data_IF_328661845293
#
_entry.id   IF_328661845293
#
_cell.length_a   1.000
_cell.length_b   1.000
_cell.length_c   1.000
_cell.angle_alpha   90.00
_cell.angle_beta   90.00
_cell.angle_gamma   90.00
#
_symmetry.space_group_name_H-M   'P 1'
#
loop_
_entity.id
_entity.type
_entity.pdbx_description
1 polymer ?
#
# COMPACT_ATOMS: atom_id res chain seq x y z
N UNK A 1 26.86 -6.04 -21.08
CA UNK A 1 25.34 -6.81 -20.54
C UNK A 1 24.98 -5.58 -19.95
N UNK A 2 24.19 -4.68 -20.18
CA UNK A 2 23.59 -3.37 -19.24
C UNK A 2 22.56 -4.47 -17.90
N UNK A 3 23.39 -4.46 -16.82
CA UNK A 3 22.97 -4.47 -15.65
C UNK A 3 21.45 -4.14 -15.37
N UNK A 4 20.71 -5.59 -15.44
CA UNK A 4 19.30 -4.57 -15.45
C UNK A 4 18.79 -4.16 -13.77
N UNK A 5 18.21 -3.00 -13.87
CA UNK A 5 18.11 -2.42 -12.05
C UNK A 5 17.48 -3.52 -11.81
N UNK A 6 16.19 -4.01 -12.36
CA UNK A 6 15.45 -5.11 -11.44
C UNK A 6 15.91 -6.14 -12.05
N UNK A 7 15.81 -7.54 -11.40
CA UNK A 7 15.84 -8.72 -11.58
C UNK A 7 14.20 -9.32 -12.10
N UNK A 8 14.29 -10.37 -13.40
CA UNK A 8 13.71 -10.99 -13.03
C UNK A 8 12.17 -11.58 -11.93
N UNK A 9 12.87 -11.82 -11.07
CA UNK A 9 12.63 -12.70 -9.61
C UNK A 9 12.28 -11.63 -8.88
N UNK A 10 12.57 -10.29 -8.52
CA UNK A 10 12.07 -9.34 -8.45
C UNK A 10 10.91 -8.93 -8.61
N UNK A 11 10.45 -8.65 -10.28
CA UNK A 11 9.72 -8.51 -10.44
C UNK A 11 8.06 -9.09 -10.42
N UNK A 12 8.58 -10.49 -10.68
CA UNK A 12 8.02 -11.57 -10.01
C UNK A 12 7.13 -11.62 -8.42
N UNK A 13 7.81 -11.46 -7.73
CA UNK A 13 7.81 -11.56 -6.40
C UNK A 13 6.59 -9.70 -6.09
N UNK A 14 7.41 -8.69 -6.46
CA UNK A 14 6.39 -7.67 -6.98
C UNK A 14 5.20 -7.72 -7.76
N UNK A 15 4.73 -8.59 -8.25
CA UNK A 15 3.53 -8.67 -8.86
C UNK A 15 2.82 -9.73 -8.55
N UNK A 16 3.31 -10.90 -7.94
CA UNK A 16 2.91 -11.66 -6.52
C UNK A 16 1.93 -10.87 -5.44
N UNK A 17 2.91 -10.37 -4.87
CA UNK A 17 2.40 -9.35 -3.60
C UNK A 17 1.44 -8.16 -3.90
N UNK A 18 1.59 -8.09 -5.25
CA UNK A 18 0.39 -6.65 -5.75
C UNK A 18 -1.05 -7.67 -5.91
N UNK A 19 -0.81 -8.93 -6.41
CA UNK A 19 -1.76 -9.76 -6.98
C UNK A 19 -2.40 -10.27 -5.78
N UNK A 20 -1.71 -11.01 -4.48
CA UNK A 20 -2.31 -11.26 -3.41
C UNK A 20 -3.06 -10.37 -2.14
N UNK A 21 -2.43 -9.27 -2.21
CA UNK A 21 -3.06 -8.30 -1.53
C UNK A 21 -4.17 -7.72 -2.06
N UNK A 22 -4.50 -8.05 -3.55
CA UNK A 22 -5.68 -7.73 -4.60
C UNK A 22 -6.72 -8.82 -3.58
N UNK A 23 -6.29 -9.74 -4.15
CA UNK A 23 -7.03 -11.28 -3.83
C UNK A 23 -7.67 -11.10 -2.58
N UNK A 24 -7.13 -10.94 -1.70
CA UNK A 24 -7.27 -10.80 -0.58
C UNK A 24 -8.38 -9.88 0.13
N UNK A 25 -7.71 -8.41 -0.24
CA UNK A 25 -9.05 -7.62 -0.10
C UNK A 25 -10.39 -7.43 -0.76
N UNK A 26 -9.77 -8.18 -1.91
CA UNK A 26 -11.52 -8.45 -2.25
C UNK A 26 -12.33 -9.80 -1.70
N UNK A 27 -11.37 -10.72 -1.00
CA UNK A 27 -12.54 -11.37 -0.50
C UNK A 27 -13.36 -11.04 0.84
N UNK A 28 -12.14 -9.77 1.63
CA UNK A 28 -12.40 -9.44 2.49
C UNK A 28 -13.99 -8.24 2.35
N UNK A 29 -13.92 -7.68 0.84
CA UNK A 29 -15.20 -7.35 0.35
C UNK A 29 -16.01 -7.52 0.15
N UNK A 30 -16.19 -8.64 -0.41
CA UNK A 30 -16.99 -9.60 -0.46
C UNK A 30 -17.77 -10.27 0.57
N UNK A 31 -17.09 -10.34 1.93
CA UNK A 31 -17.72 -11.20 3.26
C UNK A 31 -17.83 -10.16 3.86
N UNK A 32 -17.66 -8.79 3.96
CA UNK A 32 -17.93 -7.82 5.21
C UNK A 32 -18.90 -6.79 4.42
N UNK A 33 -19.32 -6.58 3.07
CA UNK A 33 -20.17 -6.06 2.62
C UNK A 33 -19.22 -4.24 1.76
N UNK A 34 -17.80 -4.17 2.04
CA UNK A 34 -17.49 -3.31 1.66
C UNK A 34 -17.44 -1.71 2.25
N UNK A 35 -18.10 -1.01 2.94
CA UNK A 35 -18.11 -0.42 4.03
C UNK A 35 -18.35 -0.76 5.52
N UNK A 36 -18.24 -1.70 6.00
CA UNK A 36 -18.11 -1.95 7.41
C UNK A 36 -16.88 -1.82 7.75
N UNK A 37 -17.14 -1.25 8.82
CA UNK A 37 -15.81 -0.80 9.83
C UNK A 37 -14.70 -1.53 9.86
N UNK A 38 -15.43 -3.23 10.51
CA UNK A 38 -13.94 -4.69 10.14
C UNK A 38 -13.70 -4.45 8.81
N UNK A 39 -14.22 -4.45 7.93
CA UNK A 39 -13.85 -5.14 6.79
C UNK A 39 -12.42 -3.74 5.94
N UNK A 40 -12.84 -2.75 6.99
CA UNK A 40 -12.08 -1.64 6.36
C UNK A 40 -10.86 -1.66 6.94
N UNK A 41 -10.76 -1.87 8.61
CA UNK A 41 -9.40 -2.29 9.14
C UNK A 41 -8.74 -3.35 8.69
N UNK A 42 -9.74 -4.30 8.59
CA UNK A 42 -8.64 -5.70 8.40
C UNK A 42 -7.98 -5.64 6.55
N UNK A 43 -8.87 -4.86 5.65
CA UNK A 43 -8.31 -4.37 4.16
C UNK A 43 -6.69 -3.29 4.35
N UNK A 44 -7.27 -2.69 5.35
CA UNK A 44 -5.73 -1.59 5.60
C UNK A 44 -4.60 -2.08 6.03
N UNK A 45 -5.17 -3.46 7.69
CA UNK A 45 -4.30 -3.92 7.82
C UNK A 45 -3.40 -4.86 6.91
N UNK A 46 -4.08 -5.94 6.20
CA UNK A 46 -3.76 -7.02 4.82
C UNK A 46 -2.77 -6.22 4.26
N UNK A 47 -3.21 -4.86 3.51
CA UNK A 47 -2.55 -4.09 2.73
C UNK A 47 -1.10 -3.67 2.71
N UNK A 48 -0.84 -2.99 4.28
CA UNK A 48 0.31 -2.07 5.12
C UNK A 48 0.98 -3.47 5.25
N UNK A 49 0.68 -4.32 5.87
CA UNK A 49 1.54 -5.84 6.31
C UNK A 49 1.85 -6.28 5.41
N UNK A 50 1.54 -6.98 3.87
CA UNK A 50 1.88 -7.22 2.74
C UNK A 50 2.89 -6.34 2.11
N UNK A 51 2.87 -4.98 2.38
CA UNK A 51 3.39 -3.56 1.43
C UNK A 51 4.69 -3.94 2.80
N UNK A 52 4.60 -3.53 3.82
CA UNK A 52 5.81 -3.99 4.61
C UNK A 52 7.02 -5.27 4.44
N UNK A 53 6.09 -6.00 4.44
CA UNK A 53 6.94 -7.23 4.34
C UNK A 53 7.96 -7.37 2.49
N UNK A 54 6.91 -6.92 1.53
CA UNK A 54 7.45 -6.46 0.17
C UNK A 54 9.00 -5.93 0.02
N UNK A 55 8.41 -4.83 1.07
CA UNK A 55 9.80 -3.52 1.09
C UNK A 55 10.90 -3.79 1.78
N UNK A 56 10.76 -5.15 3.00
CA UNK A 56 11.53 -5.83 3.28
C UNK A 56 12.59 -6.66 2.62
N UNK A 57 11.59 -7.14 1.36
CA UNK A 57 12.05 -8.34 0.33
C UNK A 57 12.61 -8.16 -0.68
N UNK A 58 12.37 -6.51 -1.41
CA UNK A 58 12.99 -5.80 -2.12
C UNK A 58 13.19 -4.77 -1.88
N UNK A 59 14.31 -4.32 -1.58
CA UNK A 59 14.94 -3.21 -0.67
C UNK A 59 16.01 -1.94 -1.80
N UNK A 60 15.00 -1.83 -2.87
CA UNK A 60 15.02 -0.79 -3.98
C UNK A 60 14.26 0.18 -3.91
N UNK A 61 14.92 1.60 -4.64
CA UNK A 61 14.33 2.30 -4.89
C UNK A 61 13.33 1.90 -6.32
N UNK A 62 12.19 2.28 -6.70
CA UNK A 62 10.85 2.09 -7.81
C UNK A 62 10.37 0.64 -6.95
N UNK A 63 10.69 0.05 -6.34
CA UNK A 63 9.85 -0.69 -5.47
C UNK A 63 8.46 -0.47 -5.01
N UNK A 64 8.22 0.27 -4.91
CA UNK A 64 6.57 0.73 -4.39
C UNK A 64 5.76 1.66 -5.68
N UNK A 65 6.55 2.05 -6.67
CA UNK A 65 5.94 2.64 -7.57
C UNK A 65 5.66 1.44 -8.91
N UNK A 66 6.64 0.75 -8.65
CA UNK A 66 6.37 -1.06 -9.18
C UNK A 66 5.03 -1.58 -8.67
N UNK A 67 4.65 -1.39 -7.34
CA UNK A 67 3.99 -2.57 -6.39
C UNK A 67 2.73 -1.53 -6.55
N UNK A 68 2.80 -0.10 -6.20
CA UNK A 68 1.49 0.80 -6.90
C UNK A 68 0.87 0.65 -8.22
N UNK A 69 1.26 0.70 -9.48
CA UNK A 69 1.52 0.32 -10.73
C UNK A 69 0.57 -0.88 -10.58
N UNK A 70 1.56 -2.30 -10.75
CA UNK A 70 0.87 -3.30 -10.70
C UNK A 70 -0.64 -4.01 -10.35
N UNK A 71 -0.38 -2.80 -8.53
CA UNK A 71 -2.12 -3.11 -8.03
C UNK A 71 -3.17 -2.16 -8.65
N UNK A 72 -2.80 -0.88 -8.78
CA UNK A 72 -3.72 -0.20 -9.94
C UNK A 72 -4.01 -0.78 -11.45
N UNK A 73 -3.51 -1.20 -11.96
CA UNK A 73 -3.57 -1.91 -13.03
C UNK A 73 -4.56 -3.07 -12.78
N UNK A 74 -4.18 -3.75 -11.59
CA UNK A 74 -5.43 -5.28 -11.16
C UNK A 74 -6.38 -4.82 -11.00
N UNK A 75 -6.47 -3.32 -10.10
CA UNK A 75 -8.19 -3.19 -9.76
C UNK A 75 -8.79 -2.77 -10.42
N UNK A 76 -8.23 -1.96 -11.77
CA UNK A 76 -8.64 -1.80 -13.37
C UNK A 76 -9.17 -2.62 -13.63
N UNK A 77 -8.66 -4.12 -13.85
CA UNK A 77 -9.20 -5.18 -14.42
C UNK A 77 -9.75 -6.06 -13.45
N UNK A 78 -10.31 -6.01 -12.65
CA UNK A 78 -10.67 -7.00 -11.52
C UNK A 78 -12.04 -6.05 -11.14
N UNK A 79 -12.05 -4.61 -10.79
CA UNK A 79 -12.98 -4.16 -10.39
C UNK A 79 -13.47 -2.91 -10.29
N UNK A 80 -13.46 -2.59 -12.17
CA UNK A 80 -13.65 -1.70 -12.87
C UNK A 80 -13.42 -0.43 -12.10
N UNK A 81 -12.43 -0.22 -11.32
CA UNK A 81 -11.73 0.77 -10.70
C UNK A 81 -11.87 2.43 -11.46
N UNK A 82 -12.49 3.16 -10.78
CA UNK A 82 -12.15 4.41 -11.88
C UNK A 82 -10.66 4.78 -12.23
N UNK A 83 -10.59 5.26 -13.75
CA UNK A 83 -8.91 5.81 -14.04
C UNK A 83 -8.81 6.79 -13.06
N UNK A 84 -9.75 7.35 -11.98
CA UNK A 84 -8.78 8.50 -11.22
C UNK A 84 -7.95 7.98 -10.52
N UNK A 85 -8.02 6.80 -9.73
CA UNK A 85 -7.54 5.90 -8.95
C UNK A 85 -6.30 5.85 -8.95
N UNK A 86 -5.64 5.57 -10.95
CA UNK A 86 -4.18 5.29 -10.90
C UNK A 86 -3.53 6.44 -10.72
N UNK A 87 -3.66 7.62 -11.54
CA UNK A 87 -2.73 8.79 -11.17
C UNK A 87 -2.68 9.06 -9.41
N UNK A 88 -3.33 8.97 -8.57
CA UNK A 88 -3.24 9.51 -7.18
C UNK A 88 -2.48 8.14 -6.60
N UNK A 89 -2.42 6.77 -6.75
CA UNK A 89 -1.99 5.61 -6.07
C UNK A 89 -0.39 5.99 -6.88
N UNK A 90 -0.37 6.58 -7.67
CA UNK A 90 1.25 6.20 -8.51
C UNK A 90 2.24 7.68 -8.02
N UNK A 91 1.39 9.15 -7.85
CA UNK A 91 1.75 9.86 -6.97
C UNK A 91 1.85 10.00 -5.72
N UNK A 92 1.21 9.21 -5.06
CA UNK A 92 1.23 8.78 -3.61
C UNK A 92 2.38 7.91 -3.82
N UNK A 93 3.10 6.78 -4.61
CA UNK A 93 4.19 6.27 -4.43
C UNK A 93 4.78 6.56 -4.84
N UNK A 94 5.77 7.70 -5.87
CA UNK A 94 6.79 8.42 -5.91
C UNK A 94 7.03 9.56 -4.81
N UNK A 95 5.93 10.46 -4.29
CA UNK A 95 5.99 10.95 -3.27
C UNK A 95 6.51 10.26 -2.29
N UNK A 96 6.50 9.16 -2.10
CA UNK A 96 6.75 8.49 -0.67
C UNK A 96 8.25 7.54 -1.13
N UNK A 97 8.12 7.62 -2.33
CA UNK A 97 9.86 6.88 -2.56
C UNK A 97 10.70 7.93 -2.30
N UNK A 98 10.48 9.48 -2.63
CA UNK A 98 11.03 10.50 -2.69
C UNK A 98 11.86 10.90 -1.14
N UNK A 99 10.37 10.60 -0.26
CA UNK A 99 10.47 10.99 1.33
C UNK A 99 11.62 9.64 1.76
N UNK A 100 11.39 8.77 1.13
CA UNK A 100 12.10 7.43 1.70
C UNK A 100 13.72 7.97 1.22
N UNK A 101 14.05 8.59 0.11
CA UNK A 101 14.98 8.97 -0.58
C UNK A 101 16.01 9.60 0.39
N UNK A 102 14.72 10.99 0.60
CA UNK A 102 15.51 12.14 1.55
C UNK A 102 15.88 11.78 2.85
N UNK A 103 15.14 10.30 3.64
CA UNK A 103 15.16 10.06 4.87
C UNK A 103 16.57 9.13 5.24
N UNK A 104 17.26 8.75 4.41
CA UNK A 104 18.88 8.18 4.11
C UNK A 104 19.04 6.87 3.11
N UNK A 105 17.54 6.50 2.18
CA UNK A 105 17.87 5.85 1.45
C UNK A 105 17.27 3.95 1.22
N UNK A 106 16.78 3.63 0.91
CA UNK A 106 16.21 2.31 1.18
C UNK A 106 17.60 1.20 1.86
N UNK A 107 18.74 1.51 2.09
CA UNK A 107 19.15 0.36 2.82
C UNK A 107 19.11 0.39 3.87
N UNK A 108 18.70 1.54 4.69
CA UNK A 108 18.39 1.63 6.37
C UNK A 108 17.53 0.07 6.93
N UNK A 109 17.59 -0.17 8.05
CA UNK A 109 16.90 -1.17 7.98
C UNK A 109 15.51 -0.33 8.91
N UNK A 110 15.13 0.52 8.91
CA UNK A 110 13.71 1.11 9.39
C UNK A 110 13.11 1.65 8.30
N UNK A 111 13.66 1.85 6.63
CA UNK A 111 13.78 2.90 5.64
C UNK A 111 11.83 1.68 4.61
N UNK A 112 11.83 0.75 5.08
CA UNK A 112 10.73 -0.13 4.89
C UNK A 112 9.53 0.14 5.46
N UNK A 113 9.48 0.57 6.95
CA UNK A 113 8.30 0.91 7.74
C UNK A 113 8.20 2.38 7.81
N UNK A 114 9.03 3.07 7.43
CA UNK A 114 8.61 4.44 6.62
C UNK A 114 8.12 4.42 5.80
N UNK A 115 8.66 3.89 4.98
CA UNK A 115 8.41 4.13 3.62
C UNK A 115 6.62 3.06 3.20
N UNK A 116 6.59 2.31 4.04
CA UNK A 116 4.83 1.63 3.89
C UNK A 116 4.25 3.30 4.51
N UNK A 117 4.40 3.35 6.16
CA UNK A 117 3.64 4.46 6.86
C UNK A 117 3.63 6.07 5.99
N UNK A 118 4.69 6.52 5.31
CA UNK A 118 4.38 7.43 4.57
C UNK A 118 3.65 7.67 2.87
N UNK A 119 3.26 5.91 2.56
CA UNK A 119 2.71 5.48 1.65
C UNK A 119 1.03 5.92 2.10
N UNK A 120 0.57 5.35 3.27
CA UNK A 120 -0.48 5.36 3.75
C UNK A 120 -0.81 6.53 3.81
N UNK A 121 -0.42 7.59 4.57
CA UNK A 121 -0.43 8.91 4.88
C UNK A 121 -0.70 9.37 3.75
N UNK A 122 0.24 9.59 2.73
CA UNK A 122 -0.35 10.27 1.27
C UNK A 122 -1.22 9.84 0.61
N UNK A 123 -1.40 8.67 0.48
CA UNK A 123 -2.53 7.88 -0.32
C UNK A 123 -3.97 8.16 0.34
N UNK A 124 -4.17 7.93 1.94
CA UNK A 124 -5.68 8.89 2.48
C UNK A 124 -5.47 10.07 2.30
N UNK A 125 -4.61 10.73 2.20
CA UNK A 125 -4.65 12.38 2.21
C UNK A 125 -4.86 12.64 0.88
N UNK A 126 -4.59 12.31 -0.20
CA UNK A 126 -4.84 12.16 -1.50
C UNK A 126 -6.24 11.93 -1.65
N UNK A 127 -6.65 10.96 -0.94
CA UNK A 127 -8.63 10.46 -1.53
C UNK A 127 -8.90 11.03 -0.72
N UNK A 128 -8.47 11.55 0.75
CA UNK A 128 -9.84 12.83 1.12
C UNK A 128 -10.02 14.41 0.18
N UNK A 129 -8.95 14.33 -0.21
CA UNK A 129 -8.80 15.82 -1.38
C UNK A 129 -9.55 15.29 -2.55
N UNK A 130 -9.42 14.34 -2.81
CA UNK A 130 -10.38 13.91 -4.24
C UNK A 130 -11.67 13.84 -3.72
N UNK A 131 -12.02 13.18 -2.89
CA UNK A 131 -13.56 13.14 -2.00
C UNK A 131 -14.31 14.05 -1.89
N UNK A 132 -13.45 15.44 -1.37
CA UNK A 132 -13.82 16.64 -0.87
C UNK A 132 -13.89 17.10 -2.26
N UNK A 133 -13.32 17.34 -3.02
CA UNK A 133 -13.32 17.75 -4.32
C UNK A 133 -15.29 17.54 -5.20
N UNK A 134 -15.46 16.21 -4.77
CA UNK A 134 -15.90 15.41 -5.40
C UNK A 134 -17.73 15.59 -4.79
N UNK A 135 -17.19 15.62 -3.07
CA UNK A 135 -18.61 15.77 -2.42
C UNK A 135 -18.75 17.37 -1.92
N UNK A 136 -18.29 18.42 -2.40
CA UNK A 136 -18.02 19.90 -1.89
C UNK A 136 -19.41 20.15 -1.94
N UNK A 137 -20.64 19.87 -1.93
CA UNK A 137 -21.66 20.16 -2.12
C UNK A 137 -22.72 19.35 -1.11
N UNK A 138 -22.25 18.43 -0.09
CA UNK A 138 -22.87 17.93 0.58
C UNK A 138 -21.90 17.75 2.04
N UNK A 139 -22.43 18.68 2.69
CA UNK A 139 -21.40 18.54 3.97
C UNK A 139 -21.18 17.34 4.92
N UNK A 140 -22.38 17.21 4.88
CA UNK A 140 -22.44 15.63 5.88
C UNK A 140 -22.27 14.50 5.59
N UNK A 141 -21.82 14.59 3.97
CA UNK A 141 -20.96 12.95 3.44
C UNK A 141 -19.51 13.52 3.81
N UNK A 142 -18.96 14.31 3.99
CA UNK A 142 -17.70 14.73 4.16
C UNK A 142 -17.05 14.21 5.13
N UNK A 143 -18.08 14.30 6.72
CA UNK A 143 -17.91 13.60 7.65
C UNK A 143 -17.84 12.62 7.95
N UNK A 144 -18.74 11.86 7.34
CA UNK A 144 -18.71 10.25 7.12
C UNK A 144 -17.54 9.34 6.28
N UNK A 145 -16.54 10.02 5.08
CA UNK A 145 -15.62 10.06 4.49
C UNK A 145 -14.75 10.36 5.18
N UNK A 146 -14.16 10.90 6.21
CA UNK A 146 -13.40 11.73 6.93
C UNK A 146 -13.04 10.23 8.19
N UNK A 147 -14.43 9.97 8.89
CA UNK A 147 -14.50 8.97 9.71
C UNK A 147 -14.45 7.28 8.62
N UNK A 148 -14.39 7.43 7.77
CA UNK A 148 -14.08 6.12 6.99
C UNK A 148 -12.17 5.94 7.10
N UNK A 149 -11.72 7.20 6.68
CA UNK A 149 -10.47 7.34 6.69
C UNK A 149 -9.59 7.46 7.74
N UNK A 150 -10.28 7.35 9.25
CA UNK A 150 -9.69 7.49 10.44
C UNK A 150 -9.77 6.23 10.97
N UNK A 151 -10.98 5.14 10.53
CA UNK A 151 -10.97 4.01 10.59
C UNK A 151 -9.89 3.36 10.13
N UNK A 152 -9.69 3.31 8.65
CA UNK A 152 -8.78 2.81 7.49
C UNK A 152 -7.24 2.85 7.97
N UNK A 153 -7.12 4.17 9.12
CA UNK A 153 -5.71 4.13 9.02
C UNK A 153 -5.43 3.57 10.59
N UNK A 154 -6.51 3.24 10.96
CA UNK A 154 -6.37 1.96 12.89
C UNK A 154 -5.69 1.03 12.11
N UNK A 155 -6.41 0.78 11.60
CA UNK A 155 -6.14 -0.50 10.36
C UNK A 155 -4.66 -0.74 9.92
N UNK A 156 -4.09 0.42 9.20
CA UNK A 156 -2.71 0.48 8.71
C UNK A 156 -1.86 0.77 10.13
N UNK A 157 -1.86 1.45 11.13
CA UNK A 157 -0.97 1.54 12.11
C UNK A 157 -0.92 0.30 12.89
N UNK A 158 -2.08 -0.98 12.99
CA UNK A 158 -1.51 -2.20 13.14
C UNK A 158 -1.15 -3.16 12.60
N UNK A 159 -1.03 -2.84 11.35
CA UNK A 159 -0.63 -3.49 10.00
C UNK A 159 0.91 -3.05 9.47
N UNK A 160 1.40 -1.99 10.23
CA UNK A 160 2.46 -1.68 10.60
C UNK A 160 3.66 -2.65 11.26
N UNK A 161 2.81 -2.89 12.87
CA UNK A 161 2.88 -3.55 13.98
C UNK A 161 3.28 -5.04 13.13
N UNK A 162 2.07 -5.65 12.78
CA UNK A 162 2.04 -7.27 12.42
C UNK A 162 3.11 -7.56 10.94
N UNK A 163 3.15 -6.27 10.12
CA UNK A 163 4.60 -6.38 9.35
C UNK A 163 5.60 -6.25 9.29
N UNK A 164 6.30 -5.72 10.75
CA UNK A 164 7.34 -5.50 11.17
C UNK A 164 7.55 -6.92 11.54
N UNK A 165 6.49 -7.60 12.54
CA UNK A 165 6.88 -8.89 12.98
C UNK A 165 7.21 -10.08 12.06
N UNK A 166 5.89 -9.96 10.82
CA UNK A 166 6.15 -11.15 10.04
C UNK A 166 7.57 -10.95 9.21
N UNK A 167 7.84 -9.63 9.27
CA UNK A 167 9.19 -9.19 8.23
C UNK A 167 10.60 -9.90 8.76
N UNK A 168 9.98 -9.89 10.51
CA UNK A 168 11.34 -10.15 11.38
C UNK A 168 11.15 -11.96 11.27
N UNK A 169 10.24 -12.56 11.56
CA UNK A 169 10.39 -13.82 11.24
C UNK A 169 10.65 -14.27 9.91
N UNK A 170 10.21 -14.01 8.91
CA UNK A 170 10.68 -14.47 7.50
C UNK A 170 12.13 -14.31 7.61
N UNK A 171 12.77 -13.09 8.55
CA UNK A 171 14.53 -13.19 8.27
C UNK A 171 15.10 -14.08 8.92
N UNK A 172 14.04 -14.63 10.15
CA UNK A 172 14.51 -15.58 11.16
C UNK A 172 14.86 -17.15 9.90
N UNK A 173 13.57 -16.99 9.55
CA UNK A 173 13.34 -17.87 8.69
C UNK A 173 14.46 -18.12 7.26
N UNK A 174 15.34 -17.10 7.15
CA UNK A 174 16.08 -17.24 6.31
C UNK A 174 15.41 -16.75 4.63
N UNK A 175 14.22 -16.38 4.53
CA UNK A 175 13.37 -16.55 3.16
C UNK A 175 14.04 -14.86 2.94
N UNK A 176 14.48 -14.01 3.32
CA UNK A 176 14.24 -12.70 3.38
C UNK A 176 15.90 -12.41 3.44
N UNK A 177 16.76 -12.17 2.59
CA UNK A 177 18.06 -12.27 2.70
C UNK A 177 18.83 -10.96 3.42
N UNK A 178 19.69 -10.78 4.49
CA UNK A 178 20.42 -9.46 4.82
C UNK A 178 20.23 -8.62 4.00
#
# INVERSE_FOLDING_TARGET
>A
MKKRYFNCRELVVIGVFAASVKVVTMIIALAGGGLNPVSLILKNLVFTTLMVVLLYKVRKTGALTLFSLVSALISFVLLGGGITSIPSSLLSAMLTELCVILTGGCKRSYAPVVGAFFYDLISKTASLRVSYIMVRETPGVIFMVVGIVAIGYIGSLLGLGTGVYCARELKNAGIINR
#
